data_IF_969010485656
#
_entry.id   IF_969010485656
#
_cell.length_a   1.000
_cell.length_b   1.000
_cell.length_c   1.000
_cell.angle_alpha   90.00
_cell.angle_beta   90.00
_cell.angle_gamma   90.00
#
_symmetry.space_group_name_H-M   'P 1'
#
loop_
_entity.id
_entity.type
_entity.pdbx_description
1 polymer ?
#
# COMPACT_ATOMS: atom_id res chain seq x y z
N UNK A 1 -12.55 -17.11 -3.03
CA UNK A 1 -11.52 -17.11 -1.68
C UNK A 1 -11.95 -17.01 -0.06
N UNK A 2 -12.41 -15.31 -0.22
CA UNK A 2 -13.07 -14.84 1.45
C UNK A 2 -14.36 -15.44 1.52
N UNK A 3 -15.20 -15.89 0.44
CA UNK A 3 -16.50 -16.57 1.20
C UNK A 3 -16.02 -18.13 1.83
N UNK A 4 -14.81 -19.08 0.92
CA UNK A 4 -14.59 -20.20 1.05
C UNK A 4 -13.73 -19.64 2.96
N UNK A 5 -13.30 -18.79 2.94
CA UNK A 5 -12.60 -18.78 4.39
C UNK A 5 -13.70 -18.12 5.63
N UNK A 6 -14.76 -17.36 5.12
CA UNK A 6 -15.45 -17.10 6.07
C UNK A 6 -16.45 -18.89 6.35
N UNK A 7 -17.26 -19.33 5.76
CA UNK A 7 -17.49 -20.66 5.52
C UNK A 7 -16.75 -22.00 6.71
N UNK A 8 -15.11 -21.98 6.08
CA UNK A 8 -14.33 -22.34 7.24
C UNK A 8 -14.16 -22.05 8.55
N UNK A 9 -14.24 -20.79 8.99
CA UNK A 9 -14.23 -20.32 10.13
C UNK A 9 -15.39 -20.10 10.99
N UNK A 10 -17.01 -20.35 10.32
CA UNK A 10 -17.78 -20.87 10.93
C UNK A 10 -17.99 -21.91 11.45
N UNK A 11 -17.52 -22.93 10.61
CA UNK A 11 -17.33 -24.40 10.62
C UNK A 11 -16.32 -25.13 11.80
N UNK A 12 -15.18 -24.10 11.74
CA UNK A 12 -14.02 -24.60 12.86
C UNK A 12 -14.46 -24.25 14.14
N UNK A 13 -15.31 -23.41 14.65
CA UNK A 13 -15.92 -22.72 15.45
C UNK A 13 -14.64 -21.40 16.24
N UNK A 14 -14.10 -21.36 15.81
CA UNK A 14 -12.93 -20.29 15.90
C UNK A 14 -13.52 -18.99 16.58
N UNK A 15 -12.93 -18.34 17.35
CA UNK A 15 -13.21 -17.26 18.27
C UNK A 15 -14.00 -16.23 18.01
N UNK A 16 -14.56 -15.93 18.86
CA UNK A 16 -15.77 -14.73 18.57
C UNK A 16 -15.30 -13.72 17.64
N UNK A 17 -13.68 -13.25 18.28
CA UNK A 17 -13.33 -12.34 17.33
C UNK A 17 -12.69 -13.03 16.14
N UNK A 18 -12.58 -13.59 15.64
CA UNK A 18 -12.12 -13.92 14.39
C UNK A 18 -13.31 -13.92 12.91
N UNK A 19 -14.19 -14.73 14.27
CA UNK A 19 -16.10 -14.83 13.46
C UNK A 19 -16.33 -12.98 12.94
N UNK A 20 -16.13 -12.85 13.93
CA UNK A 20 -16.39 -10.80 14.05
C UNK A 20 -15.82 -10.14 12.84
N UNK A 21 -14.55 -10.06 12.52
CA UNK A 21 -13.48 -9.95 11.81
C UNK A 21 -14.09 -10.66 9.75
N UNK A 22 -14.15 -11.88 9.98
CA UNK A 22 -14.50 -12.94 8.78
C UNK A 22 -15.93 -12.17 7.85
N UNK A 23 -17.07 -11.61 9.07
CA UNK A 23 -18.25 -10.89 9.11
C UNK A 23 -17.38 -9.01 8.23
N UNK A 24 -16.70 -8.77 8.90
CA UNK A 24 -16.92 -7.09 8.42
C UNK A 24 -15.97 -7.84 6.96
N UNK A 25 -15.28 -9.06 7.04
CA UNK A 25 -14.25 -8.85 5.14
C UNK A 25 -15.34 -9.10 4.20
N UNK A 26 -16.38 -9.99 4.42
CA UNK A 26 -17.62 -9.92 3.71
C UNK A 26 -18.43 -8.73 3.27
N UNK A 27 -18.52 -7.91 4.58
CA UNK A 27 -19.13 -6.18 4.53
C UNK A 27 -18.13 -5.68 3.56
N UNK A 28 -16.96 -6.04 3.46
CA UNK A 28 -15.75 -4.78 2.34
C UNK A 28 -15.58 -5.67 1.52
N UNK A 29 -15.98 -7.03 1.15
CA UNK A 29 -16.02 -7.49 -0.16
C UNK A 29 -17.24 -7.29 -1.27
N UNK A 30 -18.07 -7.14 -0.32
CA UNK A 30 -19.49 -6.35 -1.12
C UNK A 30 -19.64 -5.02 -1.48
N UNK A 31 -18.72 -4.20 -0.35
CA UNK A 31 -18.69 -2.82 -0.77
C UNK A 31 -17.78 -3.03 -1.95
N UNK A 32 -16.62 -3.42 -1.93
CA UNK A 32 -16.04 -3.39 -3.27
C UNK A 32 -17.01 -3.76 -4.37
N UNK A 33 -17.50 -5.09 -4.22
CA UNK A 33 -18.02 -5.32 -5.58
C UNK A 33 -19.24 -4.21 -5.90
N UNK A 34 -19.81 -3.47 -5.29
CA UNK A 34 -20.85 -1.93 -5.48
C UNK A 34 -20.21 -0.90 -5.87
N UNK A 35 -18.98 -0.69 -5.37
CA UNK A 35 -18.20 0.55 -5.82
C UNK A 35 -17.37 0.04 -7.09
N UNK A 36 -16.80 -0.93 -7.71
CA UNK A 36 -16.50 -1.70 -8.49
C UNK A 36 -17.71 -1.07 -10.14
N UNK A 37 -19.02 -2.14 -9.66
CA UNK A 37 -19.94 -1.47 -10.39
C UNK A 37 -20.03 -0.17 -10.85
N UNK A 38 -20.32 1.18 -9.51
CA UNK A 38 -20.66 1.89 -9.75
C UNK A 38 -19.60 3.20 -10.79
N UNK A 39 -18.00 2.21 -10.78
CA UNK A 39 -17.13 2.96 -11.24
C UNK A 39 -17.27 2.67 -13.03
N UNK A 40 -18.00 1.82 -13.33
CA UNK A 40 -18.60 1.31 -14.76
C UNK A 40 -19.50 2.35 -15.26
N UNK A 41 -20.30 2.32 -14.43
CA UNK A 41 -21.65 3.19 -14.62
C UNK A 41 -21.12 4.64 -14.47
N UNK A 42 -20.67 5.11 -13.82
CA UNK A 42 -20.27 6.71 -13.38
C UNK A 42 -19.27 7.37 -14.22
N UNK A 43 -18.82 6.81 -14.98
CA UNK A 43 -17.51 7.31 -15.85
C UNK A 43 -16.41 7.60 -15.07
N UNK A 44 -16.16 6.78 -13.96
CA UNK A 44 -14.83 6.82 -13.37
C UNK A 44 -14.30 7.87 -12.76
N UNK A 45 -15.70 8.24 -11.47
CA UNK A 45 -15.41 9.26 -10.57
C UNK A 45 -13.94 9.39 -9.94
N UNK A 46 -12.74 9.75 -9.72
CA UNK A 46 -11.76 9.55 -9.50
C UNK A 46 -11.26 9.52 -7.90
N UNK A 47 -12.52 10.21 -7.23
CA UNK A 47 -12.54 10.37 -6.02
C UNK A 47 -13.45 8.80 -5.13
N UNK A 48 -13.87 8.59 -6.25
CA UNK A 48 -14.83 6.83 -5.52
C UNK A 48 -13.75 5.83 -6.11
N UNK A 49 -12.55 6.28 -7.28
CA UNK A 49 -11.87 5.01 -7.23
C UNK A 49 -10.96 4.96 -6.81
N UNK A 50 -10.12 6.10 -6.33
CA UNK A 50 -9.91 6.34 -4.96
C UNK A 50 -9.88 5.61 -3.64
N UNK A 51 -10.95 5.97 -3.31
CA UNK A 51 -11.72 5.24 -1.84
C UNK A 51 -11.90 3.61 -1.89
N UNK A 52 -12.10 3.86 -3.49
CA UNK A 52 -12.30 1.82 -3.60
C UNK A 52 -10.69 1.10 -3.84
N UNK A 53 -9.96 1.68 -3.93
CA UNK A 53 -8.20 1.12 -4.20
C UNK A 53 -8.17 1.18 -2.92
N UNK A 54 -8.53 2.11 -1.80
CA UNK A 54 -7.95 2.09 -0.54
C UNK A 54 -9.08 1.23 0.56
N UNK A 55 -10.03 1.00 0.06
CA UNK A 55 -10.93 -0.27 0.71
C UNK A 55 -10.11 -1.35 0.36
N UNK A 56 -9.80 -1.71 -1.06
CA UNK A 56 -8.83 -2.84 -1.09
C UNK A 56 -7.23 -2.83 -0.69
N UNK A 57 -6.67 -2.17 -0.13
CA UNK A 57 -5.33 -1.75 0.34
C UNK A 57 -6.06 -2.50 2.14
N UNK A 58 -6.75 -1.87 2.54
CA UNK A 58 -7.39 -2.36 3.95
C UNK A 58 -7.98 -3.56 3.91
N UNK A 59 -8.42 -4.45 3.26
CA UNK A 59 -9.28 -5.53 2.33
C UNK A 59 -7.87 -6.38 2.73
N UNK A 60 -7.01 -6.53 1.99
CA UNK A 60 -5.51 -7.07 2.26
C UNK A 60 -4.85 -6.67 3.08
N UNK A 61 -5.05 -6.03 3.77
CA UNK A 61 -4.37 -6.15 5.26
C UNK A 61 -4.92 -7.18 5.88
N UNK A 62 -6.07 -6.94 5.91
CA UNK A 62 -6.94 -7.63 6.95
C UNK A 62 -6.66 -9.54 6.34
N UNK A 63 -7.08 -9.55 5.12
CA UNK A 63 -6.49 -11.08 4.95
C UNK A 63 -4.98 -11.16 5.38
N UNK A 64 -4.28 -10.56 5.09
CA UNK A 64 -2.65 -10.76 5.49
C UNK A 64 -2.52 -11.20 7.13
N UNK A 65 -3.27 -10.41 7.57
CA UNK A 65 -3.34 -9.88 9.52
C UNK A 65 -3.97 -11.55 9.84
N UNK A 66 -5.27 -12.04 8.85
CA UNK A 66 -5.67 -13.30 8.74
C UNK A 66 -4.54 -14.56 9.12
N UNK A 67 -4.03 -14.87 8.03
CA UNK A 67 -3.55 -15.45 7.31
C UNK A 67 -1.60 -15.59 8.45
N UNK A 68 -1.53 -14.66 8.70
CA UNK A 68 -0.33 -14.34 9.67
C UNK A 68 -0.94 -14.31 11.41
N UNK A 69 -1.97 -14.39 11.38
CA UNK A 69 -2.71 -14.25 13.19
C UNK A 69 -2.20 -15.13 14.01
N UNK A 70 -2.08 -16.82 13.20
CA UNK A 70 -1.58 -17.93 13.95
C UNK A 70 -0.78 -18.46 13.87
N UNK A 71 0.58 -17.88 13.25
CA UNK A 71 1.60 -17.90 13.02
C UNK A 71 2.67 -17.26 14.85
N UNK A 72 3.96 -17.80 14.41
CA UNK A 72 4.51 -17.14 15.87
C UNK A 72 4.87 -16.06 15.49
N UNK A 73 4.84 -15.01 16.51
CA UNK A 73 5.37 -13.68 16.07
C UNK A 73 6.77 -13.10 16.96
N UNK A 74 7.89 -12.96 15.99
CA UNK A 74 8.78 -12.38 16.70
C UNK A 74 8.83 -11.35 17.86
N UNK A 75 9.93 -11.10 19.05
CA UNK A 75 9.66 -9.97 19.81
C UNK A 75 10.85 -8.91 18.83
N UNK A 76 10.30 -7.81 18.81
CA UNK A 76 11.16 -6.53 18.25
C UNK A 76 10.85 -5.36 19.22
N UNK A 77 11.81 -4.33 19.58
CA UNK A 77 11.59 -3.11 20.55
C UNK A 77 10.29 -2.38 19.63
N UNK A 78 9.51 -1.84 21.44
CA UNK A 78 8.09 -0.98 21.10
C UNK A 78 8.47 0.29 19.83
N UNK A 79 9.58 0.67 19.84
CA UNK A 79 9.64 1.49 19.42
C UNK A 79 9.94 1.18 17.58
N UNK A 80 10.43 0.45 17.32
CA UNK A 80 10.34 -0.44 16.05
C UNK A 80 9.08 -0.41 15.34
N UNK A 81 7.99 -0.93 16.36
CA UNK A 81 6.90 -1.18 16.13
C UNK A 81 6.05 -0.41 15.95
N UNK A 82 6.48 0.78 16.41
CA UNK A 82 5.43 2.20 16.27
C UNK A 82 6.17 2.81 14.37
N UNK A 83 7.43 2.60 14.41
CA UNK A 83 8.15 3.11 13.37
C UNK A 83 7.47 2.08 11.89
N UNK A 84 7.13 0.63 12.09
CA UNK A 84 6.47 0.14 10.83
C UNK A 84 4.81 0.52 10.76
N UNK A 85 4.44 0.95 11.97
CA UNK A 85 3.01 1.32 11.68
C UNK A 85 2.93 2.85 10.94
N UNK A 86 3.98 3.80 11.12
CA UNK A 86 3.94 5.07 10.55
C UNK A 86 4.58 4.38 9.01
N UNK A 87 5.32 4.01 9.16
CA UNK A 87 5.20 3.19 7.36
C UNK A 87 4.37 2.88 6.39
N UNK A 88 3.42 2.17 7.39
CA UNK A 88 2.96 1.49 6.87
C UNK A 88 1.43 2.46 6.76
N UNK A 89 1.25 3.41 7.31
CA UNK A 89 0.18 4.60 6.83
C UNK A 89 0.48 5.45 5.81
N UNK A 90 1.87 6.19 6.05
CA UNK A 90 2.73 7.04 4.42
C UNK A 90 2.49 5.90 3.52
N UNK A 91 2.63 4.49 4.22
CA UNK A 91 2.74 4.11 1.98
C UNK A 91 1.23 3.99 1.75
N UNK A 92 -0.22 3.79 3.03
CA UNK A 92 -1.21 3.57 2.49
C UNK A 92 -1.49 5.44 1.71
N UNK A 93 -1.32 6.48 2.47
CA UNK A 93 -1.45 7.59 2.03
C UNK A 93 -0.63 8.28 0.74
N UNK A 94 0.77 7.40 0.29
CA UNK A 94 1.42 7.41 -0.93
C UNK A 94 0.82 6.83 -1.92
N UNK A 95 -0.30 5.76 -2.15
CA UNK A 95 -0.97 5.09 -2.96
C UNK A 95 -1.80 6.15 -3.04
N UNK A 96 -2.86 5.95 -2.31
CA UNK A 96 -4.21 7.03 -2.34
C UNK A 96 -3.45 8.03 -3.08
N UNK A 97 -2.87 9.03 -3.03
CA UNK A 97 -2.62 10.11 -3.57
C UNK A 97 -2.27 10.08 -5.32
N UNK A 98 -1.41 8.74 -5.04
CA UNK A 98 -1.09 8.17 -6.46
C UNK A 98 -1.94 7.94 -7.24
N UNK A 99 -3.01 7.48 -6.60
CA UNK A 99 -4.15 6.55 -7.69
C UNK A 99 -5.11 8.20 -7.89
N UNK A 100 -5.47 9.40 -6.77
CA UNK A 100 -5.71 10.27 -7.43
C UNK A 100 -5.74 11.21 -8.15
N UNK A 101 -4.05 11.48 -8.34
CA UNK A 101 -3.23 12.40 -9.14
C UNK A 101 -3.43 11.21 -11.01
N UNK A 102 -3.57 9.72 -11.11
CA UNK A 102 -3.79 9.06 -12.54
C UNK A 102 -5.13 9.38 -12.56
N UNK A 103 -6.08 9.41 -11.82
CA UNK A 103 -7.61 10.02 -12.45
C UNK A 103 -7.88 10.70 -12.26
N UNK A 104 -7.23 11.89 -11.82
CA UNK A 104 -7.50 13.49 -11.93
C UNK A 104 -6.43 13.45 -13.61
N UNK A 105 -6.07 13.05 -14.02
CA UNK A 105 -5.19 13.13 -15.63
C UNK A 105 -3.46 13.96 -14.74
N UNK A 106 -3.44 13.97 -13.66
CA UNK A 106 -2.29 14.97 -13.35
C UNK A 106 -1.33 14.43 -13.36
N UNK A 107 -0.78 13.07 -14.10
CA UNK A 107 0.57 12.50 -13.60
C UNK A 107 1.56 12.79 -14.54
N UNK A 108 0.98 13.27 -15.93
CA UNK A 108 2.18 14.65 -16.58
C UNK A 108 2.42 16.47 -16.25
N UNK A 109 1.53 16.40 -15.19
CA UNK A 109 1.63 17.67 -14.80
C UNK A 109 3.01 18.42 -14.55
N UNK A 110 4.19 17.05 -14.33
CA UNK A 110 5.46 17.14 -14.40
C UNK A 110 6.71 16.43 -14.92
N UNK A 111 7.70 16.65 -15.30
CA UNK A 111 8.34 15.85 -15.88
C UNK A 111 9.44 15.04 -14.50
N UNK A 112 9.98 14.63 -14.88
CA UNK A 112 10.36 12.73 -13.89
C UNK A 112 11.51 13.72 -12.76
N UNK A 113 12.26 14.83 -13.24
CA UNK A 113 12.76 15.20 -12.27
C UNK A 113 12.91 16.87 -11.91
N UNK A 114 11.55 17.45 -12.19
CA UNK A 114 11.16 18.73 -12.54
C UNK A 114 10.28 19.22 -12.85
N UNK A 115 9.29 20.28 -12.22
CA UNK A 115 8.26 20.70 -12.60
C UNK A 115 8.35 22.19 -13.12
N UNK A 116 8.68 21.91 -14.73
CA UNK A 116 8.89 23.38 -16.10
C UNK A 116 10.65 23.63 -14.96
N UNK A 117 10.72 24.91 -15.57
CA UNK A 117 11.88 26.10 -15.05
C UNK A 117 11.87 26.57 -13.92
N UNK A 118 10.46 26.00 -13.40
CA UNK A 118 10.55 26.80 -11.50
C UNK A 118 10.45 25.54 -10.53
N UNK A 119 11.30 26.14 -9.86
CA UNK A 119 11.44 25.36 -8.54
C UNK A 119 10.42 24.87 -7.74
N UNK A 120 9.57 25.75 -7.66
CA UNK A 120 8.02 25.72 -7.01
C UNK A 120 6.88 25.32 -7.74
N UNK A 121 5.73 24.59 -7.23
CA UNK A 121 4.69 24.03 -8.22
C UNK A 121 3.94 25.26 -8.27
N UNK A 122 3.27 25.87 -9.39
CA UNK A 122 2.41 27.23 -9.67
C UNK A 122 1.22 26.68 -9.53
N UNK A 123 0.74 25.80 -9.82
CA UNK A 123 -0.48 24.72 -10.34
C UNK A 123 -1.03 23.59 -9.29
N UNK A 124 -1.98 23.40 -8.92
CA UNK A 124 -2.66 22.05 -8.45
C UNK A 124 -2.03 20.76 -8.51
N UNK A 125 -2.43 20.66 -10.26
CA UNK A 125 -1.43 19.61 -10.69
C UNK A 125 -0.01 19.10 -10.40
N UNK A 126 0.63 20.24 -10.76
CA UNK A 126 2.20 20.33 -9.78
C UNK A 126 2.40 19.69 -8.44
N UNK A 127 1.49 20.52 -8.02
CA UNK A 127 1.56 20.71 -6.30
C UNK A 127 1.47 19.10 -5.85
N UNK A 128 0.39 18.48 -6.41
CA UNK A 128 -0.19 17.17 -6.38
C UNK A 128 1.06 16.45 -6.71
N UNK A 129 1.31 16.51 -7.69
CA UNK A 129 2.47 15.30 -8.55
C UNK A 129 3.92 15.42 -7.89
N UNK A 130 3.69 16.59 -7.21
CA UNK A 130 5.68 17.16 -6.36
C UNK A 130 5.10 16.57 -4.99
N UNK A 131 3.75 16.41 -4.44
CA UNK A 131 3.88 15.68 -2.74
C UNK A 131 4.16 14.85 -2.99
N UNK A 132 3.32 13.85 -3.99
CA UNK A 132 3.85 12.44 -4.46
C UNK A 132 4.66 11.54 -4.48
N UNK A 133 5.78 12.32 -5.12
CA UNK A 133 7.03 12.53 -5.21
C UNK A 133 8.28 12.57 -3.70
N UNK A 134 7.72 14.02 -3.33
CA UNK A 134 8.10 14.01 -1.70
C UNK A 134 7.74 12.87 -1.04
N UNK A 135 6.53 12.34 -0.67
CA UNK A 135 6.36 11.15 -0.40
C UNK A 135 6.65 9.67 -0.55
N UNK A 136 6.72 9.41 -1.56
CA UNK A 136 7.53 8.50 -1.93
C UNK A 136 9.21 8.43 -2.04
N UNK A 137 10.01 9.93 -1.78
CA UNK A 137 11.13 9.38 -1.50
C UNK A 137 11.32 9.39 0.35
N UNK A 138 10.22 10.51 1.20
CA UNK A 138 10.50 10.08 2.45
C UNK A 138 9.91 8.45 2.80
N UNK A 139 9.17 7.86 2.31
CA UNK A 139 8.77 6.36 2.48
C UNK A 139 10.20 5.82 1.86
N UNK A 140 10.99 6.14 1.12
CA UNK A 140 12.38 4.96 0.73
C UNK A 140 12.74 5.69 1.44
N UNK A 141 13.40 6.72 2.03
CA UNK A 141 14.30 6.95 2.95
C UNK A 141 14.27 6.19 4.49
N UNK A 142 12.81 6.35 4.79
CA UNK A 142 12.28 5.63 5.65
C UNK A 142 12.16 3.99 5.89
N UNK A 143 12.54 3.32 4.77
CA UNK A 143 12.41 2.12 4.74
C UNK A 143 13.73 1.78 4.84
N UNK A 144 15.05 2.44 4.33
CA UNK A 144 16.11 2.41 4.34
C UNK A 144 16.79 2.77 6.23
N UNK A 145 15.96 3.75 6.73
CA UNK A 145 16.09 3.48 8.05
C UNK A 145 16.08 2.45 8.97
N UNK A 146 14.71 2.09 8.71
CA UNK A 146 14.20 0.70 9.07
C UNK A 146 15.18 -0.24 8.99
N UNK A 147 15.53 -0.29 8.22
CA UNK A 147 16.41 -1.59 7.63
C UNK A 147 17.33 -1.88 8.08
N UNK A 148 18.17 -0.31 8.53
CA UNK A 148 19.14 0.00 9.21
C UNK A 148 18.97 -0.48 11.03
N UNK A 149 17.95 -0.16 11.44
CA UNK A 149 17.34 -0.77 12.34
C UNK A 149 16.94 -1.54 12.79
N UNK A 150 16.25 -2.89 11.84
CA UNK A 150 15.82 -4.21 11.89
C UNK A 150 17.16 -5.48 11.59
N UNK A 151 18.25 -4.54 10.97
CA UNK A 151 19.79 -5.29 10.69
C UNK A 151 20.24 -5.61 12.28
N UNK A 152 20.11 -5.23 13.27
CA UNK A 152 20.72 -5.00 14.94
C UNK A 152 19.68 -5.61 15.48
N UNK A 153 18.80 -6.29 14.88
CA UNK A 153 17.74 -7.52 15.59
C UNK A 153 18.27 -8.53 15.86
N UNK A 154 17.82 -9.41 16.47
CA UNK A 154 17.72 -10.87 16.16
C UNK A 154 16.75 -11.51 15.49
N UNK A 155 15.82 -10.97 14.62
CA UNK A 155 14.74 -11.27 14.02
C UNK A 155 14.90 -11.60 12.45
N UNK A 156 15.68 -12.66 12.39
CA UNK A 156 16.11 -13.25 11.07
C UNK A 156 14.69 -13.06 9.90
N UNK A 157 13.38 -13.20 9.98
CA UNK A 157 12.17 -13.36 9.48
C UNK A 157 12.18 -12.28 9.06
N UNK A 158 12.07 -10.85 10.21
CA UNK A 158 11.89 -9.65 10.04
C UNK A 158 13.14 -8.97 8.70
N UNK A 159 14.26 -9.22 8.94
CA UNK A 159 15.61 -9.13 8.07
C UNK A 159 14.82 -9.20 6.27
N UNK A 160 14.38 -11.23 6.44
CA UNK A 160 14.38 -11.30 5.33
C UNK A 160 13.03 -10.46 4.16
N UNK A 161 12.52 -9.69 5.25
CA UNK A 161 11.01 -9.06 4.56
C UNK A 161 11.61 -8.11 4.39
N UNK A 162 12.51 -6.89 5.37
CA UNK A 162 12.88 -5.59 4.86
C UNK A 162 14.17 -5.30 3.82
N UNK A 163 14.32 -6.65 3.58
CA UNK A 163 15.70 -7.14 2.55
C UNK A 163 15.08 -7.07 1.44
N UNK A 164 13.71 -8.10 1.14
CA UNK A 164 12.90 -7.58 -0.04
C UNK A 164 12.13 -6.47 -0.45
N UNK A 165 11.47 -5.46 0.46
CA UNK A 165 10.99 -4.85 0.70
C UNK A 165 12.30 -3.56 -0.13
N UNK A 166 13.38 -3.76 0.33
CA UNK A 166 14.33 -2.53 -0.40
C UNK A 166 14.67 -2.95 -1.93
N UNK A 167 14.39 -4.08 -2.38
CA UNK A 167 14.40 -4.31 -3.62
C UNK A 167 12.95 -4.05 -4.42
N UNK A 168 12.38 -4.52 -3.81
CA UNK A 168 10.96 -3.76 -4.43
C UNK A 168 11.02 -2.05 -4.18
N UNK A 169 11.24 -1.47 -3.70
CA UNK A 169 10.96 0.29 -3.30
C UNK A 169 12.11 0.75 -4.66
N UNK A 170 12.88 -0.49 -4.49
CA UNK A 170 13.93 -0.04 -6.07
C UNK A 170 13.08 -0.07 -7.67
N UNK A 171 12.88 -0.95 -7.69
CA UNK A 171 11.78 -1.45 -8.77
C UNK A 171 10.41 -0.18 -9.06
N UNK A 172 9.86 0.17 -7.61
CA UNK A 172 8.64 0.47 -7.87
C UNK A 172 9.75 2.25 -7.92
N UNK A 173 10.78 2.84 -7.98
CA UNK A 173 11.16 3.65 -8.40
C UNK A 173 11.37 4.00 -9.89
N UNK A 174 11.79 2.76 -10.26
CA UNK A 174 11.91 2.37 -11.78
C UNK A 174 10.76 2.29 -12.33
N UNK A 175 9.72 1.47 -11.91
CA UNK A 175 8.36 1.62 -12.62
C UNK A 175 7.70 2.99 -12.53
N UNK A 176 7.72 3.74 -11.56
CA UNK A 176 6.99 5.29 -11.77
C UNK A 176 7.83 6.42 -12.38
N UNK A 177 9.38 6.34 -12.54
CA UNK A 177 9.53 6.89 -13.67
C UNK A 177 9.21 6.33 -14.83
N UNK A 178 9.22 5.20 -15.51
CA UNK A 178 8.96 4.76 -16.58
C UNK A 178 7.61 5.16 -16.87
N UNK A 179 6.68 5.13 -15.42
CA UNK A 179 4.86 5.75 -16.07
C UNK A 179 5.40 6.91 -16.74
N UNK A 180 6.00 8.09 -16.06
CA UNK A 180 6.22 9.39 -16.59
C UNK A 180 6.84 9.54 -18.10
N UNK A 181 8.07 8.54 -18.37
CA UNK A 181 8.60 8.30 -19.46
C UNK A 181 7.71 7.58 -20.64
N UNK A 182 6.95 6.79 -20.47
CA UNK A 182 5.63 6.13 -21.40
C UNK A 182 4.32 6.77 -21.15
N UNK A 183 4.52 8.19 -21.17
CA UNK A 183 3.22 9.21 -20.67
C UNK A 183 2.20 8.80 -20.21
N UNK A 184 2.47 8.07 -19.25
CA UNK A 184 1.22 7.53 -18.47
C UNK A 184 0.62 6.38 -19.15
N UNK A 185 1.02 5.48 -19.73
CA UNK A 185 0.70 3.83 -20.38
C UNK A 185 -0.29 3.47 -19.53
N UNK A 186 -1.25 2.82 -19.86
CA UNK A 186 -1.87 1.74 -18.88
C UNK A 186 -0.82 0.35 -18.34
N UNK A 187 -0.31 0.08 -19.29
CA UNK A 187 0.88 -1.06 -18.92
C UNK A 187 1.62 -0.63 -17.55
N UNK A 188 2.42 0.68 -17.60
CA UNK A 188 3.39 1.11 -16.23
C UNK A 188 2.66 1.50 -15.21
N UNK A 189 1.65 2.56 -15.59
CA UNK A 189 0.86 2.92 -14.43
C UNK A 189 0.19 1.56 -13.86
N UNK A 190 0.04 0.84 -14.09
CA UNK A 190 -1.06 -1.09 -14.02
C UNK A 190 0.26 -1.43 -13.20
N UNK A 191 1.67 -1.67 -13.32
CA UNK A 191 3.08 -2.28 -13.14
C UNK A 191 3.27 -1.29 -11.87
N UNK A 192 3.36 -0.49 -11.85
CA UNK A 192 3.63 0.80 -10.56
C UNK A 192 2.70 0.64 -9.45
N UNK A 193 1.45 0.68 -9.76
CA UNK A 193 0.23 0.45 -9.13
C UNK A 193 0.64 -1.68 -7.97
N UNK A 194 0.96 -2.18 -9.14
CA UNK A 194 1.09 -3.88 -9.04
C UNK A 194 2.48 -4.16 -7.90
N UNK A 195 3.33 -2.99 -8.12
CA UNK A 195 4.84 -3.18 -6.95
C UNK A 195 4.48 -2.57 -6.05
N UNK A 196 3.73 -1.42 -6.28
CA UNK A 196 3.82 -0.91 -4.77
C UNK A 196 2.13 -1.00 -3.84
N UNK A 197 1.63 -1.90 -4.12
CA UNK A 197 1.02 -3.22 -3.46
C UNK A 197 1.49 -4.41 -3.08
N UNK A 198 2.61 -4.84 -3.48
CA UNK A 198 3.32 -5.65 -3.08
C UNK A 198 4.50 -5.40 -1.70
N UNK A 199 4.82 -4.01 -2.43
CA UNK A 199 5.61 -3.34 -1.40
C UNK A 199 4.69 -3.39 0.12
N UNK A 200 3.71 -2.90 0.20
CA UNK A 200 2.30 -2.41 1.20
C UNK A 200 2.49 -3.95 1.57
N UNK A 201 1.97 -4.81 0.86
CA UNK A 201 1.92 -6.28 2.01
C UNK A 201 3.29 -6.53 2.05
N UNK A 202 4.63 -6.44 2.05
CA UNK A 202 5.52 -6.99 2.57
C UNK A 202 5.10 -6.27 3.90
N UNK A 203 5.58 -5.03 4.01
CA UNK A 203 5.47 -4.06 5.35
C UNK A 203 4.48 -4.21 6.57
N UNK A 204 3.10 -4.42 5.99
CA UNK A 204 2.20 -4.83 6.75
C UNK A 204 1.85 -6.16 7.33
N UNK A 205 3.03 -7.57 6.64
CA UNK A 205 3.08 -8.47 6.93
C UNK A 205 4.35 -8.15 7.71
N UNK A 206 5.44 -7.88 7.78
CA UNK A 206 6.69 -7.80 8.05
C UNK A 206 6.15 -6.90 9.75
N UNK A 207 5.37 -6.04 10.15
CA UNK A 207 4.70 -5.58 11.21
C UNK A 207 3.73 -6.79 11.90
N UNK A 208 2.94 -7.40 11.42
CA UNK A 208 1.96 -8.59 12.04
C UNK A 208 2.69 -9.76 12.59
N UNK A 209 4.09 -9.97 12.04
CA UNK A 209 5.01 -10.91 12.44
C UNK A 209 5.57 -10.58 13.79
N UNK A 210 5.49 -9.14 14.28
CA UNK A 210 6.45 -8.68 14.84
C UNK A 210 5.74 -8.52 16.35
N UNK A 211 5.91 -8.78 17.35
CA UNK A 211 5.27 -8.25 18.54
C UNK A 211 6.11 -7.53 19.72
N UNK A 212 5.72 -6.99 20.61
CA UNK A 212 6.56 -6.40 21.85
C UNK A 212 7.01 -7.76 22.28
#
# INVERSE_FOLDING_TARGET
>A
MTIILFIKIRKENESFFKVKVANWMLGLLILQLIMGAIVVFYHLPSIIITIHLLIEMIFMAILIWFWRSDQPKGKIGSTLIKHLNILSILLFMTIGLGAYIKHQHYGLACGWLGCNDSVLPASLPELLQTSHRALAFIVTGYIIFLAVQIFKEHNHPLKNRIMVALVVVILQIIAGIATILSLVSLSMAVLHLAIGTILFAIIIEGRIMSTR
#
